data_IF_360977972272
#
_entry.id   IF_360977972272
#
_cell.length_a   1.000
_cell.length_b   1.000
_cell.length_c   1.000
_cell.angle_alpha   90.00
_cell.angle_beta   90.00
_cell.angle_gamma   90.00
#
_symmetry.space_group_name_H-M   'P 1'
#
loop_
_entity.id
_entity.type
_entity.pdbx_description
1 polymer ?
#
# COMPACT_ATOMS: atom_id res chain seq x y z
N UNK A 1 -31.47 -9.75 -6.91
CA UNK A 1 -32.51 -7.93 -5.94
C UNK A 1 -33.37 -8.22 -5.23
N UNK A 2 -33.92 -9.78 -4.85
CA UNK A 2 -34.50 -9.54 -3.36
C UNK A 2 -33.82 -9.84 -2.78
N UNK A 3 -33.01 -10.46 -2.21
CA UNK A 3 -31.95 -10.34 -1.28
C UNK A 3 -30.98 -9.29 -0.97
N UNK A 4 -30.98 -8.07 -1.58
CA UNK A 4 -30.04 -7.04 -1.05
C UNK A 4 -30.48 -6.46 -0.07
N UNK A 5 -29.21 -5.90 1.01
CA UNK A 5 -29.42 -5.83 2.48
C UNK A 5 -30.35 -6.23 2.94
N UNK A 6 -30.49 -7.64 3.03
CA UNK A 6 -30.70 -8.22 3.78
C UNK A 6 -29.50 -8.85 4.76
N UNK A 7 -29.73 -8.88 6.09
CA UNK A 7 -28.54 -9.06 7.44
C UNK A 7 -28.48 -10.83 7.73
N UNK A 8 -27.60 -11.51 7.36
CA UNK A 8 -27.23 -12.82 7.57
C UNK A 8 -26.35 -12.87 8.83
N UNK A 9 -26.58 -13.57 9.77
CA UNK A 9 -25.60 -13.48 10.90
C UNK A 9 -24.14 -14.69 10.28
N UNK A 10 -23.49 -14.25 10.75
CA UNK A 10 -21.97 -14.84 10.12
C UNK A 10 -22.21 -16.14 10.55
N UNK A 11 -20.99 -17.34 9.73
CA UNK A 11 -21.36 -18.38 9.48
C UNK A 11 -20.82 -18.77 11.10
N UNK A 12 -19.71 -18.61 11.48
CA UNK A 12 -19.68 -18.69 12.93
C UNK A 12 -19.75 -18.02 14.19
N UNK A 13 -21.21 -17.33 14.27
CA UNK A 13 -21.58 -16.39 14.83
C UNK A 13 -21.57 -17.19 16.40
N UNK A 14 -21.75 -18.55 16.80
CA UNK A 14 -21.87 -18.92 17.90
C UNK A 14 -20.36 -18.89 18.70
N UNK A 15 -19.32 -19.03 17.78
CA UNK A 15 -18.08 -19.48 17.76
C UNK A 15 -17.32 -17.74 18.23
N UNK A 16 -17.90 -16.87 18.53
CA UNK A 16 -17.39 -15.48 18.57
C UNK A 16 -17.25 -14.49 17.89
N UNK A 17 -17.66 -14.51 16.44
CA UNK A 17 -17.82 -13.82 15.47
C UNK A 17 -19.30 -13.29 15.07
N UNK A 18 -19.64 -13.03 16.41
CA UNK A 18 -21.37 -12.13 16.78
C UNK A 18 -21.81 -10.99 16.73
N UNK A 19 -21.36 -10.56 14.98
CA UNK A 19 -22.26 -10.00 14.22
C UNK A 19 -22.66 -10.55 12.95
N UNK A 20 -23.39 -9.45 12.75
CA UNK A 20 -24.30 -10.00 11.01
C UNK A 20 -23.61 -9.09 10.12
N UNK A 21 -23.77 -9.39 8.82
CA UNK A 21 -22.91 -9.69 7.64
C UNK A 21 -24.12 -9.19 6.26
N UNK A 22 -23.94 -8.36 5.91
CA UNK A 22 -25.33 -7.54 4.52
C UNK A 22 -25.03 -8.30 3.61
N UNK A 23 -25.90 -9.03 2.69
CA UNK A 23 -25.82 -9.15 1.49
C UNK A 23 -25.78 -8.02 0.20
N UNK A 24 -24.51 -7.89 -0.14
CA UNK A 24 -24.56 -6.54 -1.30
C UNK A 24 -25.06 -6.93 -2.49
N UNK A 25 -24.72 -6.08 -3.28
CA UNK A 25 -25.15 -6.03 -4.99
C UNK A 25 -23.06 -5.97 -5.15
N UNK A 26 -23.04 -7.35 -6.01
CA UNK A 26 -21.26 -6.53 -7.00
C UNK A 26 -21.60 -7.42 -7.95
N UNK A 27 -20.77 -6.26 -8.85
CA UNK A 27 -21.24 -6.20 -10.50
C UNK A 27 -20.17 -7.16 -10.88
N UNK A 28 -18.87 -7.62 -10.31
CA UNK A 28 -18.28 -8.80 -11.02
C UNK A 28 -19.11 -10.89 -10.50
N UNK A 29 -20.15 -10.50 -9.70
CA UNK A 29 -20.83 -11.46 -9.34
C UNK A 29 -21.57 -12.28 -10.36
N UNK A 30 -21.38 -13.50 -11.14
CA UNK A 30 -22.15 -14.13 -11.55
C UNK A 30 -22.40 -15.02 -11.54
N UNK A 31 -24.01 -15.62 -12.56
CA UNK A 31 -25.17 -16.40 -12.50
C UNK A 31 -24.74 -17.75 -13.07
N UNK A 32 -23.45 -17.45 -14.27
CA UNK A 32 -22.93 -18.84 -15.30
C UNK A 32 -21.98 -19.84 -14.32
N UNK A 33 -21.47 -19.12 -13.33
CA UNK A 33 -20.87 -19.89 -12.43
C UNK A 33 -21.15 -19.91 -10.75
N UNK A 34 -21.53 -21.21 -9.92
CA UNK A 34 -21.62 -21.52 -8.42
C UNK A 34 -23.33 -20.67 -9.10
N UNK A 35 -23.69 -20.64 -7.13
CA UNK A 35 -24.79 -19.92 -6.62
C UNK A 35 -25.09 -18.20 -7.14
N UNK A 36 -24.41 -17.29 -7.64
CA UNK A 36 -24.64 -16.20 -7.71
C UNK A 36 -24.53 -15.34 -6.14
N UNK A 37 -23.99 -15.91 -5.51
CA UNK A 37 -23.39 -16.17 -4.16
C UNK A 37 -22.53 -15.96 -3.43
N UNK A 38 -21.35 -15.18 -3.22
CA UNK A 38 -20.46 -14.87 -3.04
C UNK A 38 -19.87 -14.53 -1.42
N UNK A 39 -19.03 -15.41 -0.89
CA UNK A 39 -18.37 -14.27 0.41
C UNK A 39 -17.32 -13.57 0.07
N UNK A 40 -18.01 -12.50 0.65
CA UNK A 40 -16.63 -10.97 0.80
C UNK A 40 -16.01 -11.06 1.63
N UNK A 41 -14.58 -10.93 1.63
CA UNK A 41 -13.40 -10.53 2.60
C UNK A 41 -12.55 -9.46 1.94
N UNK A 42 -13.17 -8.03 2.75
CA UNK A 42 -12.68 -6.89 2.31
C UNK A 42 -10.95 -6.78 2.23
N UNK A 43 -10.45 -7.03 3.28
CA UNK A 43 -9.31 -6.78 3.73
C UNK A 43 -8.22 -8.10 3.13
N UNK A 44 -9.07 -8.75 1.92
CA UNK A 44 -8.17 -10.35 1.17
C UNK A 44 -8.17 -10.37 -0.04
N UNK A 45 -9.19 -9.00 -0.74
CA UNK A 45 -9.45 -9.32 -2.01
C UNK A 45 -9.55 -8.12 -2.82
N UNK A 46 -9.05 -7.57 -4.00
CA UNK A 46 -9.17 -6.39 -4.84
C UNK A 46 -10.63 -5.91 -4.73
N UNK A 47 -11.65 -6.79 -5.43
CA UNK A 47 -13.18 -6.44 -5.88
C UNK A 47 -14.22 -6.29 -4.77
N UNK A 48 -13.58 -7.12 -3.22
CA UNK A 48 -14.02 -7.47 -2.25
C UNK A 48 -13.53 -6.24 -1.20
N UNK A 49 -12.32 -5.25 -1.61
CA UNK A 49 -12.07 -4.01 -0.84
C UNK A 49 -12.48 -3.06 -1.77
N UNK A 50 -12.67 -3.22 -2.94
CA UNK A 50 -13.34 -1.93 -3.76
C UNK A 50 -15.12 -2.05 -3.16
N UNK A 51 -15.98 -3.13 -3.65
CA UNK A 51 -17.31 -3.17 -2.52
C UNK A 51 -17.20 -3.04 -1.17
N UNK A 52 -16.27 -3.53 -0.26
CA UNK A 52 -16.32 -3.16 1.09
C UNK A 52 -16.31 -1.06 1.44
N UNK A 53 -15.41 -0.64 0.60
CA UNK A 53 -15.17 1.05 0.71
C UNK A 53 -16.22 1.41 0.21
N UNK A 54 -16.66 1.02 -1.04
CA UNK A 54 -18.19 1.44 -1.45
C UNK A 54 -19.55 1.53 -0.37
N UNK A 55 -19.51 0.78 0.19
CA UNK A 55 -20.64 0.24 1.73
C UNK A 55 -20.43 0.83 3.13
N UNK A 56 -18.95 1.48 2.98
CA UNK A 56 -18.09 1.66 4.08
C UNK A 56 -18.41 0.72 5.31
N UNK A 57 -17.95 -0.79 4.72
CA UNK A 57 -17.74 -1.73 5.43
C UNK A 57 -16.44 -2.16 6.60
N UNK A 58 -16.18 -2.55 7.90
CA UNK A 58 -15.14 -2.20 8.15
C UNK A 58 -13.97 -3.37 7.74
N UNK A 59 -12.89 -2.84 7.95
CA UNK A 59 -11.61 -3.42 7.24
C UNK A 59 -10.62 -3.67 8.20
N UNK A 60 -11.10 -4.85 8.80
CA UNK A 60 -10.42 -5.05 10.66
C UNK A 60 -8.79 -5.57 9.95
N UNK A 61 -7.85 -5.81 10.74
CA UNK A 61 -7.19 -6.61 10.58
C UNK A 61 -6.66 -7.66 10.60
N UNK A 62 -6.50 -8.69 10.46
CA UNK A 62 -6.58 -10.24 10.81
C UNK A 62 -5.66 -11.03 10.98
N UNK A 63 -4.61 -10.67 10.20
CA UNK A 63 -3.22 -11.50 10.29
C UNK A 63 -2.20 -10.17 10.21
N UNK A 64 -1.11 -10.63 10.79
CA UNK A 64 0.28 -10.31 10.63
C UNK A 64 1.06 -10.28 9.96
N UNK A 65 2.24 -9.91 9.68
CA UNK A 65 3.22 -9.63 8.52
C UNK A 65 3.73 -11.03 8.34
N UNK A 66 3.51 -12.13 9.44
CA UNK A 66 4.04 -13.42 9.05
C UNK A 66 2.83 -14.71 8.60
N UNK A 67 1.56 -13.84 8.40
CA UNK A 67 0.14 -14.51 8.02
C UNK A 67 0.18 -15.45 9.12
N UNK A 68 0.09 -14.63 10.21
CA UNK A 68 -0.54 -15.27 11.32
C UNK A 68 -1.63 -14.40 12.15
N UNK A 69 -2.91 -15.03 12.40
CA UNK A 69 -4.03 -14.95 12.72
C UNK A 69 -3.58 -13.72 14.27
N UNK A 70 -4.41 -12.68 14.37
CA UNK A 70 -3.76 -11.82 15.57
C UNK A 70 -4.72 -12.08 16.50
N UNK A 71 -4.26 -12.09 18.13
CA UNK A 71 -4.72 -12.67 19.40
C UNK A 71 -6.22 -12.23 19.13
N UNK A 72 -6.62 -10.95 18.86
CA UNK A 72 -7.82 -10.76 19.07
C UNK A 72 -9.25 -11.79 17.63
N UNK A 73 -8.50 -11.94 17.17
CA UNK A 73 -9.39 -13.73 16.03
C UNK A 73 -9.99 -14.53 17.03
N UNK A 74 -11.37 -15.12 17.18
CA UNK A 74 -11.62 -15.75 17.95
C UNK A 74 -11.05 -17.34 17.31
N UNK A 75 -11.24 -18.50 17.87
CA UNK A 75 -10.71 -19.67 17.23
C UNK A 75 -9.67 -19.89 16.95
N UNK A 76 -9.16 -18.88 16.08
CA UNK A 76 -7.92 -19.28 14.85
C UNK A 76 -6.65 -18.34 15.33
N UNK A 77 -6.58 -17.56 16.19
CA UNK A 77 -5.44 -16.61 16.94
C UNK A 77 -4.29 -17.84 17.16
N UNK A 78 -3.37 -16.73 16.67
CA UNK A 78 -2.06 -17.54 16.45
C UNK A 78 -1.77 -18.71 15.50
N UNK A 79 -3.02 -19.48 14.81
CA UNK A 79 -2.65 -20.45 13.66
C UNK A 79 -2.23 -19.46 12.35
N UNK A 80 -1.48 -20.35 11.46
CA UNK A 80 -0.71 -19.55 10.57
C UNK A 80 -2.28 -19.64 9.11
N UNK A 81 -2.34 -18.82 8.27
CA UNK A 81 -3.34 -18.71 7.36
C UNK A 81 -3.16 -20.16 6.24
N UNK A 82 -2.47 -20.39 6.10
CA UNK A 82 -2.08 -21.45 5.06
C UNK A 82 -2.32 -23.06 5.87
N UNK A 83 -2.12 -23.46 7.16
CA UNK A 83 -2.55 -24.06 7.70
C UNK A 83 -4.14 -24.20 8.56
N UNK A 84 -4.96 -23.47 8.82
CA UNK A 84 -6.08 -23.36 9.21
C UNK A 84 -6.71 -24.15 8.55
N UNK A 85 -7.27 -24.67 7.65
CA UNK A 85 -8.53 -25.14 6.29
C UNK A 85 -9.40 -25.68 7.16
N UNK A 86 -8.82 -27.07 7.38
CA UNK A 86 -9.34 -28.28 8.30
C UNK A 86 -9.63 -27.90 9.56
N UNK A 87 -9.30 -26.55 10.24
CA UNK A 87 -9.75 -26.18 11.19
C UNK A 87 -11.32 -25.38 11.37
N UNK A 88 -10.63 -23.98 9.97
CA UNK A 88 -12.14 -23.77 9.61
C UNK A 88 -13.63 -24.29 9.37
N UNK A 89 -12.99 -25.66 8.40
CA UNK A 89 -13.91 -26.22 8.04
C UNK A 89 -14.88 -27.19 9.99
N UNK A 90 -13.86 -27.66 10.31
CA UNK A 90 -14.04 -28.24 11.73
C UNK A 90 -15.07 -28.04 12.38
N UNK A 91 -14.72 -26.20 13.12
CA UNK A 91 -15.48 -25.51 13.84
C UNK A 91 -16.75 -24.70 12.59
N UNK A 92 -16.63 -24.76 11.69
CA UNK A 92 -18.15 -24.68 10.49
C UNK A 92 -19.13 -25.83 10.78
N UNK A 93 -18.64 -26.60 10.62
CA UNK A 93 -19.37 -27.94 10.98
C UNK A 93 -20.50 -28.38 12.40
N UNK A 94 -18.99 -28.19 13.31
CA UNK A 94 -19.62 -28.06 14.90
C UNK A 94 -20.60 -27.02 15.06
N UNK A 95 -20.66 -25.79 14.42
CA UNK A 95 -21.75 -24.88 14.30
C UNK A 95 -23.15 -25.31 13.36
N UNK A 96 -23.04 -26.49 13.02
CA UNK A 96 -23.98 -27.64 12.14
C UNK A 96 -24.36 -26.14 10.84
N UNK A 97 -23.27 -25.45 10.11
CA UNK A 97 -23.30 -24.10 8.97
C UNK A 97 -22.43 -24.95 7.87
N UNK A 98 -21.56 -26.03 8.14
CA UNK A 98 -20.97 -26.97 6.69
C UNK A 98 -22.22 -27.39 5.88
N UNK A 99 -22.32 -27.43 4.72
CA UNK A 99 -23.38 -27.43 3.42
C UNK A 99 -22.14 -28.91 3.01
N UNK A 100 -20.98 -28.54 2.62
CA UNK A 100 -20.00 -29.40 1.76
C UNK A 100 -18.54 -29.39 1.93
N UNK A 101 -18.02 -29.82 1.92
CA UNK A 101 -16.28 -29.99 1.70
C UNK A 101 -15.67 -30.36 0.39
N UNK A 102 -14.87 -29.85 -0.32
CA UNK A 102 -14.11 -31.04 -1.17
C UNK A 102 -12.76 -29.80 -1.11
N UNK A 103 -11.80 -30.39 -2.02
CA UNK A 103 -10.61 -30.01 -2.62
C UNK A 103 -10.97 -29.27 -4.38
N UNK A 104 -10.13 -28.56 -3.75
CA UNK A 104 -10.06 -27.33 -5.62
C UNK A 104 -8.62 -27.43 -6.00
N UNK A 105 -8.26 -28.17 -7.13
CA UNK A 105 -6.30 -27.48 -7.19
C UNK A 105 -7.01 -26.36 -8.57
N UNK A 106 -6.24 -25.45 -8.26
CA UNK A 106 -6.00 -24.27 -9.00
C UNK A 106 -4.67 -24.37 -9.47
N UNK A 107 -4.21 -22.87 -10.05
CA UNK A 107 -3.34 -22.52 -10.24
C UNK A 107 -3.40 -21.23 -9.18
N UNK A 108 -2.27 -20.95 -8.11
CA UNK A 108 -2.02 -20.05 -7.63
C UNK A 108 -0.87 -18.63 -7.30
N UNK A 109 -0.84 -17.80 -6.68
CA UNK A 109 -0.06 -16.94 -7.36
C UNK A 109 1.20 -17.35 -6.46
N UNK A 110 2.57 -17.47 -6.66
CA UNK A 110 3.49 -17.82 -5.76
C UNK A 110 4.45 -16.50 -5.75
N UNK A 111 5.25 -16.01 -4.91
CA UNK A 111 6.57 -15.19 -5.45
C UNK A 111 7.47 -15.54 -6.17
N UNK A 112 8.16 -14.84 -7.31
CA UNK A 112 9.31 -15.44 -7.91
C UNK A 112 10.22 -15.75 -7.88
N UNK A 113 10.43 -15.07 -6.16
CA UNK A 113 12.22 -14.89 -5.70
C UNK A 113 11.90 -15.96 -4.45
N UNK A 114 11.25 -16.08 -3.67
CA UNK A 114 11.08 -16.92 -2.47
C UNK A 114 9.71 -18.80 -3.03
N UNK A 115 9.36 -18.15 -3.93
CA UNK A 115 8.28 -19.16 -4.79
C UNK A 115 7.39 -19.86 -3.55
N UNK A 116 7.11 -18.14 -2.55
CA UNK A 116 5.89 -19.05 -1.34
C UNK A 116 5.03 -18.65 -1.90
N UNK A 117 3.45 -19.04 -1.68
CA UNK A 117 2.29 -18.45 -2.21
C UNK A 117 2.48 -17.34 -1.59
N UNK A 118 1.15 -16.44 -2.15
CA UNK A 118 1.30 -14.86 -1.83
C UNK A 118 0.05 -15.04 -1.01
N UNK A 119 0.07 -14.07 -0.07
CA UNK A 119 -1.22 -13.75 0.39
C UNK A 119 -1.59 -11.85 -0.23
N UNK A 120 -3.12 -12.15 -0.30
CA UNK A 120 -3.36 -10.89 -0.61
C UNK A 120 -4.01 -10.17 0.94
N UNK A 121 -3.48 -8.75 1.27
CA UNK A 121 -3.61 -8.38 2.65
C UNK A 121 -3.60 -6.99 2.59
N UNK A 122 -4.54 -6.40 3.05
CA UNK A 122 -4.63 -4.73 3.42
C UNK A 122 -3.19 -4.57 4.44
N UNK A 123 -2.68 -3.72 3.77
CA UNK A 123 -1.74 -2.69 4.92
C UNK A 123 -1.52 -1.68 3.81
N UNK A 124 -1.73 -0.86 5.22
CA UNK A 124 -1.14 0.47 5.26
C UNK A 124 -0.12 1.47 4.56
N UNK A 125 -0.06 1.74 3.30
CA UNK A 125 0.70 2.92 2.54
C UNK A 125 1.09 4.00 2.46
N UNK A 126 1.76 4.69 2.10
CA UNK A 126 1.82 5.92 1.89
C UNK A 126 2.30 6.22 0.26
N UNK A 127 1.63 7.38 -0.02
CA UNK A 127 1.33 7.91 -1.26
C UNK A 127 1.52 8.99 -1.62
N UNK A 128 2.05 9.80 -2.59
CA UNK A 128 2.31 10.67 -3.39
C UNK A 128 0.95 11.17 -4.18
N UNK A 129 0.43 11.75 -3.68
CA UNK A 129 -0.96 12.37 -4.23
C UNK A 129 -0.83 12.77 -5.51
N UNK A 130 -1.86 12.56 -6.87
CA UNK A 130 -1.50 13.04 -8.09
C UNK A 130 -2.08 14.58 -8.23
N UNK A 131 -2.95 14.80 -7.50
CA UNK A 131 -4.34 15.61 -7.92
C UNK A 131 -3.89 16.97 -6.15
N UNK A 132 -3.04 16.46 -5.71
CA UNK A 132 -2.59 17.24 -4.50
C UNK A 132 -1.85 18.81 -4.95
N UNK A 133 -1.61 19.92 -5.03
CA UNK A 133 -0.77 20.58 -5.44
C UNK A 133 -0.15 20.40 -7.00
N UNK A 134 -1.97 20.46 -7.68
CA UNK A 134 -1.85 20.08 -9.81
C UNK A 134 -0.67 19.32 -9.56
N UNK A 135 0.39 18.44 -9.26
CA UNK A 135 1.38 17.87 -9.50
C UNK A 135 1.01 17.27 -10.94
N UNK A 136 -0.17 16.68 -11.31
CA UNK A 136 -0.22 15.96 -12.45
C UNK A 136 -0.52 16.94 -13.54
N UNK A 137 -0.70 18.10 -13.15
CA UNK A 137 -0.96 19.11 -14.31
C UNK A 137 -0.06 19.57 -14.20
N UNK A 138 1.15 19.92 -13.33
CA UNK A 138 2.11 20.47 -13.52
C UNK A 138 3.10 19.31 -14.76
N UNK A 139 3.13 17.82 -13.73
CA UNK A 139 3.82 17.04 -15.04
C UNK A 139 3.86 17.20 -16.30
N UNK A 140 2.05 17.12 -16.62
CA UNK A 140 1.80 17.09 -17.87
C UNK A 140 1.95 18.08 -18.97
N UNK A 141 1.87 19.73 -18.48
CA UNK A 141 2.83 20.61 -19.00
C UNK A 141 4.45 20.66 -19.02
N UNK A 142 5.06 20.00 -17.90
CA UNK A 142 6.46 20.06 -18.65
C UNK A 142 6.74 19.06 -19.78
N UNK A 143 6.11 18.13 -19.51
CA UNK A 143 5.78 16.65 -20.56
C UNK A 143 5.79 17.69 -22.55
N UNK A 144 4.57 18.67 -21.82
CA UNK A 144 4.42 19.45 -23.56
C UNK A 144 5.57 20.24 -23.80
N UNK A 145 6.60 20.98 -22.37
CA UNK A 145 7.12 21.90 -22.84
C UNK A 145 9.00 21.02 -23.46
N UNK A 146 8.97 20.12 -23.14
CA UNK A 146 9.88 19.23 -23.10
C UNK A 146 10.28 18.75 -24.61
N UNK A 147 11.38 18.83 -25.61
CA UNK A 147 11.56 18.25 -26.52
C UNK A 147 11.70 16.65 -26.41
N UNK A 148 11.30 16.04 -26.97
CA UNK A 148 11.36 14.20 -27.14
C UNK A 148 11.85 13.83 -28.35
N UNK A 149 13.20 12.97 -28.48
CA UNK A 149 13.51 11.80 -29.48
C UNK A 149 13.78 10.81 -29.27
N UNK A 150 12.84 10.41 -29.47
CA UNK A 150 11.83 10.14 -30.36
C UNK A 150 10.59 10.74 -30.43
N UNK A 151 10.08 11.58 -31.42
CA UNK A 151 8.47 12.00 -30.58
C UNK A 151 7.77 11.29 -30.25
N UNK A 152 7.63 10.20 -30.58
CA UNK A 152 6.69 8.94 -29.92
C UNK A 152 6.95 8.88 -28.58
N UNK A 153 8.02 9.07 -27.62
CA UNK A 153 8.14 8.97 -26.64
C UNK A 153 7.29 10.12 -25.40
N UNK A 154 7.35 11.27 -26.29
CA UNK A 154 6.11 12.16 -25.29
C UNK A 154 4.66 12.06 -25.27
N UNK A 155 4.50 11.21 -26.33
CA UNK A 155 2.81 10.92 -26.38
C UNK A 155 2.40 9.48 -25.22
N UNK A 156 3.76 8.63 -25.06
CA UNK A 156 3.79 7.50 -24.26
C UNK A 156 4.13 7.72 -22.92
N UNK A 157 4.91 8.85 -22.49
CA UNK A 157 4.39 9.25 -21.08
C UNK A 157 3.63 10.28 -20.66
N UNK A 158 2.95 11.49 -21.74
CA UNK A 158 2.32 11.80 -21.56
C UNK A 158 1.11 11.16 -20.87
N UNK A 159 0.82 9.57 -21.94
CA UNK A 159 -0.49 9.00 -21.40
C UNK A 159 -0.56 8.23 -20.14
N UNK A 160 0.83 8.23 -19.89
CA UNK A 160 0.61 7.09 -18.66
C UNK A 160 0.88 7.83 -17.35
N UNK A 161 1.52 9.83 -17.57
CA UNK A 161 0.59 10.79 -16.31
C UNK A 161 -0.45 10.92 -16.26
N UNK A 162 -1.43 10.95 -17.30
CA UNK A 162 -2.91 11.30 -17.69
C UNK A 162 -3.35 10.42 -16.61
N UNK A 163 -3.25 9.11 -16.82
CA UNK A 163 -4.09 8.38 -15.88
C UNK A 163 -3.98 7.70 -14.96
N UNK A 164 -2.54 8.04 -13.94
CA UNK A 164 -1.64 7.44 -13.16
C UNK A 164 -2.75 7.78 -11.89
N UNK A 165 -2.40 6.82 -11.25
CA UNK A 165 -3.41 6.92 -9.60
C UNK A 165 -1.79 7.35 -8.89
N UNK A 166 -2.31 7.98 -7.79
CA UNK A 166 -1.61 8.01 -6.47
C UNK A 166 -0.23 7.37 -6.72
N UNK A 167 0.92 7.94 -6.10
CA UNK A 167 2.08 7.10 -6.55
C UNK A 167 3.07 6.27 -4.71
N UNK A 168 2.37 5.16 -5.03
CA UNK A 168 2.51 4.23 -3.43
C UNK A 168 4.12 4.62 -3.44
N UNK A 169 4.72 4.92 -2.68
CA UNK A 169 6.12 4.83 -2.43
C UNK A 169 6.84 4.24 -1.55
N UNK A 170 5.98 3.76 -0.61
CA UNK A 170 6.57 2.93 0.64
C UNK A 170 6.78 1.63 0.36
N UNK A 171 7.74 0.60 0.83
CA UNK A 171 7.77 -0.68 0.73
C UNK A 171 8.25 -1.24 2.21
N UNK A 172 7.46 -2.20 2.47
CA UNK A 172 7.95 -3.13 3.66
C UNK A 172 9.50 -3.62 3.23
N UNK A 173 10.64 -3.42 3.27
CA UNK A 173 11.89 -4.04 3.08
C UNK A 173 12.92 -3.78 4.24
N UNK A 174 13.97 -4.58 5.01
CA UNK A 174 14.73 -4.15 5.80
C UNK A 174 15.76 -3.25 4.96
N UNK A 175 16.09 -3.02 3.85
CA UNK A 175 17.11 -1.89 3.43
C UNK A 175 16.38 -0.76 2.12
N UNK A 176 16.84 0.24 2.58
CA UNK A 176 16.34 1.48 1.64
C UNK A 176 16.03 2.80 2.57
N UNK A 177 15.66 3.48 1.84
CA UNK A 177 16.01 5.23 2.40
C UNK A 177 14.49 5.33 3.48
N UNK A 178 14.73 5.43 4.69
CA UNK A 178 13.53 5.06 5.69
C UNK A 178 12.78 6.34 5.19
N UNK A 179 11.38 6.10 5.86
CA UNK A 179 9.95 7.00 5.55
C UNK A 179 10.23 8.38 6.92
N UNK A 180 10.56 9.25 7.32
CA UNK A 180 11.58 10.11 8.45
C UNK A 180 9.92 10.49 8.62
N UNK A 181 8.78 9.66 9.02
CA UNK A 181 7.46 9.69 9.28
C UNK A 181 6.85 9.12 10.47
N UNK A 182 6.13 10.05 11.67
CA UNK A 182 5.78 9.80 12.75
C UNK A 182 3.80 9.73 12.74
N UNK A 183 3.31 8.63 12.98
CA UNK A 183 2.09 8.66 12.94
C UNK A 183 1.65 8.49 14.56
N UNK A 184 -0.03 9.29 14.56
CA UNK A 184 -0.07 9.58 16.14
C UNK A 184 -0.67 8.18 16.17
N UNK A 185 -0.59 7.08 17.25
CA UNK A 185 -1.11 5.62 17.51
C UNK A 185 -2.20 5.83 17.64
N UNK A 186 -3.33 6.98 18.28
CA UNK A 186 -4.49 6.50 18.72
C UNK A 186 -5.60 7.43 17.57
N UNK A 187 -5.04 8.27 16.44
CA UNK A 187 -5.74 8.73 15.75
C UNK A 187 -5.36 8.36 13.96
N UNK A 188 -4.07 7.51 13.79
CA UNK A 188 -3.41 7.46 12.68
C UNK A 188 -3.10 8.58 11.95
N UNK A 189 -3.09 9.60 12.22
CA UNK A 189 -2.67 10.95 11.79
C UNK A 189 -1.08 11.21 11.28
N UNK A 190 -0.58 11.90 10.53
CA UNK A 190 0.33 11.53 10.52
C UNK A 190 1.04 13.38 11.35
N UNK A 191 2.08 13.12 11.67
CA UNK A 191 2.60 13.99 12.50
C UNK A 191 3.21 15.23 11.22
N UNK A 192 2.45 16.45 10.97
CA UNK A 192 3.25 17.71 9.88
C UNK A 192 3.43 18.58 10.81
N UNK A 193 5.00 18.58 11.06
CA UNK A 193 5.75 19.86 11.60
C UNK A 193 7.11 19.52 11.01
N UNK A 194 7.12 20.78 10.14
CA UNK A 194 8.44 21.43 9.48
C UNK A 194 9.88 21.04 10.48
N UNK A 195 9.82 21.59 11.72
CA UNK A 195 11.09 21.36 12.27
C UNK A 195 11.54 20.10 12.23
N UNK A 196 10.52 19.43 12.47
CA UNK A 196 10.74 17.81 12.85
C UNK A 196 11.45 17.13 11.67
N UNK A 197 10.78 17.44 10.60
CA UNK A 197 11.56 16.79 9.43
C UNK A 197 12.95 17.61 9.13
N UNK A 198 13.06 18.84 9.19
CA UNK A 198 14.50 19.21 9.06
C UNK A 198 15.36 19.07 10.33
N UNK A 199 15.03 18.65 11.40
CA UNK A 199 15.95 17.91 12.19
C UNK A 199 16.03 16.72 11.68
N UNK A 200 15.12 15.75 11.31
CA UNK A 200 15.52 14.55 11.07
C UNK A 200 16.48 14.68 9.99
N UNK A 201 16.51 15.74 8.81
CA UNK A 201 16.98 15.56 7.53
C UNK A 201 18.76 15.76 7.68
N UNK A 202 18.86 16.55 8.66
CA UNK A 202 20.57 17.07 9.42
C UNK A 202 20.45 15.78 9.76
N UNK A 203 20.18 14.90 10.39
CA UNK A 203 20.40 13.48 11.48
C UNK A 203 20.94 12.54 10.18
N UNK A 204 19.90 12.85 9.26
CA UNK A 204 19.98 11.44 7.94
C UNK A 204 21.14 12.57 7.26
N UNK A 205 21.74 13.67 7.28
CA UNK A 205 23.09 14.08 6.55
C UNK A 205 24.15 13.50 7.15
N UNK A 206 24.32 13.92 8.69
CA UNK A 206 25.62 13.78 9.20
C UNK A 206 25.91 12.35 9.70
N UNK A 207 24.61 11.30 10.09
CA UNK A 207 24.58 10.19 10.53
C UNK A 207 24.01 8.99 9.41
N UNK A 208 23.53 9.34 8.50
CA UNK A 208 22.93 8.44 7.44
C UNK A 208 21.12 7.82 7.61
N UNK A 209 20.32 7.80 6.96
CA UNK A 209 19.09 6.85 7.30
C UNK A 209 19.01 5.92 8.28
N UNK A 210 20.46 5.44 8.27
CA UNK A 210 20.49 4.01 9.64
C UNK A 210 19.69 4.56 10.80
N UNK A 211 19.93 6.16 11.19
CA UNK A 211 19.86 6.64 12.73
C UNK A 211 18.31 6.53 13.02
N UNK A 212 17.66 6.91 11.65
CA UNK A 212 15.94 6.12 11.83
C UNK A 212 15.91 4.71 12.63
N UNK A 213 16.37 4.19 12.12
CA UNK A 213 15.80 2.45 12.68
C UNK A 213 17.04 2.09 13.91
N UNK A 214 18.09 2.91 14.18
CA UNK A 214 18.62 2.44 15.33
C UNK A 214 18.34 4.05 16.75
N UNK A 215 17.55 4.45 16.36
CA UNK A 215 17.35 5.35 17.64
C UNK A 215 15.56 5.74 17.82
N UNK A 216 15.69 5.57 19.39
CA UNK A 216 14.23 6.09 19.75
C UNK A 216 13.90 7.41 19.22
N UNK A 217 11.82 7.45 19.64
CA UNK A 217 11.48 8.55 18.75
C UNK A 217 11.58 9.81 19.60
N UNK A 218 12.34 9.63 20.76
CA UNK A 218 12.42 10.66 21.69
C UNK A 218 13.72 11.54 21.23
N UNK A 219 14.13 11.13 20.04
CA UNK A 219 15.65 11.48 19.49
C UNK A 219 15.10 12.67 19.16
N UNK A 220 14.09 12.57 17.88
CA UNK A 220 13.59 13.00 16.41
C UNK A 220 12.44 13.85 17.14
N UNK A 221 11.61 13.60 18.05
CA UNK A 221 10.87 14.47 18.62
C UNK A 221 10.94 15.67 18.94
N UNK A 222 10.45 16.70 19.39
CA UNK A 222 10.50 17.76 20.42
C UNK A 222 10.04 17.82 21.60
N UNK A 223 10.00 18.27 22.60
CA UNK A 223 9.83 17.77 23.75
C UNK A 223 8.29 18.17 24.06
N UNK A 224 7.45 19.02 23.26
CA UNK A 224 6.23 19.71 22.90
C UNK A 224 5.29 18.37 22.80
N UNK A 225 5.97 17.27 22.03
CA UNK A 225 5.47 15.74 22.03
C UNK A 225 5.54 14.04 22.57
N UNK A 226 4.67 14.15 23.16
CA UNK A 226 4.91 12.93 23.90
C UNK A 226 5.36 11.97 23.38
N UNK A 227 6.37 11.29 23.04
CA UNK A 227 6.74 10.10 22.52
C UNK A 227 6.20 8.85 22.05
N UNK A 228 5.36 8.71 23.68
CA UNK A 228 4.99 7.06 23.51
C UNK A 228 3.39 7.59 23.14
N UNK A 229 3.01 8.69 22.32
CA UNK A 229 1.56 8.69 21.63
C UNK A 229 2.13 8.75 20.01
N UNK A 230 3.08 8.78 20.18
CA UNK A 230 3.58 8.14 17.90
C UNK A 230 4.44 7.00 18.15
N UNK A 231 4.07 6.61 17.06
CA UNK A 231 4.54 5.65 16.01
C UNK A 231 5.87 6.02 14.65
N UNK A 232 6.97 5.20 14.71
CA UNK A 232 7.61 5.95 14.06
C UNK A 232 7.83 4.62 12.91
N UNK A 233 7.47 5.24 11.96
CA UNK A 233 7.20 4.34 10.43
C UNK A 233 8.70 3.97 10.06
N UNK A 234 8.56 2.36 9.98
CA UNK A 234 9.61 1.65 9.28
C UNK A 234 9.63 1.14 8.13
N UNK A 235 8.60 1.67 7.38
CA UNK A 235 8.74 1.37 6.04
C UNK A 235 9.68 2.53 5.14
N UNK A 236 10.52 1.73 3.73
CA UNK A 236 11.43 2.68 3.41
C UNK A 236 10.94 3.12 1.84
N UNK A 237 11.54 3.97 1.31
CA UNK A 237 11.23 4.32 0.28
C UNK A 237 11.23 3.78 -1.02
N UNK A 238 10.97 3.83 -1.89
CA UNK A 238 10.77 3.03 -3.44
C UNK A 238 11.63 3.54 -3.95
N UNK A 239 12.56 2.47 -4.68
CA UNK A 239 13.98 3.07 -4.64
C UNK A 239 13.49 3.75 -6.63
N UNK A 240 12.63 3.77 -7.04
CA UNK A 240 12.40 5.05 -8.01
C UNK A 240 12.63 6.36 -7.61
N UNK A 241 12.04 6.51 -6.36
CA UNK A 241 11.95 7.87 -5.76
C UNK A 241 13.47 8.10 -5.54
N UNK A 242 14.37 7.17 -5.06
CA UNK A 242 15.35 8.01 -4.93
C UNK A 242 16.63 7.53 -5.97
N UNK A 243 16.13 7.22 -6.66
CA UNK A 243 16.45 7.38 -8.48
C UNK A 243 15.95 8.36 -9.12
N UNK A 244 14.84 8.89 -8.81
CA UNK A 244 13.83 10.02 -9.21
C UNK A 244 14.51 11.51 -9.04
N UNK A 245 14.76 11.10 -7.60
CA UNK A 245 15.44 12.70 -6.73
C UNK A 245 17.24 12.98 -7.64
N UNK A 246 17.41 12.38 -8.67
CA UNK A 246 19.12 13.24 -9.16
C UNK A 246 19.21 14.03 -9.30
N UNK A 247 18.02 15.27 -10.10
CA UNK A 247 17.92 16.18 -10.08
C UNK A 247 19.07 16.73 -9.06
N UNK A 248 18.12 16.95 -7.83
CA UNK A 248 18.45 17.70 -6.41
C UNK A 248 19.75 17.25 -6.30
N UNK A 249 20.23 15.85 -5.60
CA UNK A 249 21.57 15.52 -5.09
C UNK A 249 22.47 15.30 -6.44
N UNK A 250 22.78 15.51 -7.56
CA UNK A 250 23.47 15.48 -8.14
C UNK A 250 23.59 16.75 -9.20
N UNK A 251 22.55 17.24 -9.71
CA UNK A 251 22.85 18.32 -11.00
C UNK A 251 22.86 19.96 -10.08
N UNK A 252 21.30 19.77 -8.77
CA UNK A 252 21.96 20.74 -8.12
C UNK A 252 23.02 21.17 -7.16
N UNK A 253 23.16 20.03 -6.25
CA UNK A 253 24.19 19.70 -5.45
C UNK A 253 25.74 19.97 -5.93
N UNK A 254 25.89 19.99 -7.37
CA UNK A 254 27.76 20.01 -7.84
C UNK A 254 27.72 21.23 -8.52
N UNK A 255 28.61 22.15 -8.07
CA UNK A 255 29.14 23.27 -8.48
C UNK A 255 29.11 22.87 -10.02
N UNK A 256 30.10 21.46 -10.34
CA UNK A 256 30.52 21.46 -11.53
C UNK A 256 29.41 21.14 -12.94
N UNK A 257 28.07 20.96 -12.32
CA UNK A 257 27.22 20.31 -13.27
C UNK A 257 25.92 21.91 -13.33
N UNK A 258 25.23 21.76 -14.38
CA UNK A 258 24.25 22.42 -14.99
C UNK A 258 22.91 21.72 -14.18
N UNK A 259 21.84 22.69 -14.14
CA UNK A 259 20.30 22.56 -13.89
C UNK A 259 19.52 23.33 -14.40
N UNK A 260 18.34 23.35 -14.84
CA UNK A 260 18.49 21.81 -15.32
C UNK A 260 19.07 21.09 -16.73
N UNK A 261 18.85 19.48 -16.63
CA UNK A 261 19.40 18.77 -17.36
C UNK A 261 19.44 19.20 -18.83
N UNK A 262 20.72 19.50 -19.87
CA UNK A 262 20.41 19.72 -21.03
C UNK A 262 20.03 18.37 -21.81
N UNK A 263 19.92 17.07 -21.46
CA UNK A 263 19.57 16.23 -21.72
C UNK A 263 19.55 15.05 -21.00
N UNK A 264 18.48 14.30 -21.04
CA UNK A 264 18.00 13.67 -20.55
C UNK A 264 18.23 11.68 -21.10
N UNK A 265 18.49 11.36 -21.40
CA UNK A 265 19.06 9.91 -22.14
C UNK A 265 18.80 8.70 -21.70
N UNK A 266 17.82 8.01 -22.02
CA UNK A 266 17.78 6.37 -21.25
C UNK A 266 16.85 6.32 -22.69
N UNK A 267 16.90 4.51 -22.38
CA UNK A 267 16.03 3.94 -23.51
C UNK A 267 14.68 4.02 -23.28
N UNK A 268 13.69 3.63 -24.70
CA UNK A 268 12.55 3.58 -24.44
C UNK A 268 11.36 3.04 -23.02
N UNK A 269 11.97 1.87 -22.21
CA UNK A 269 11.24 1.15 -21.22
C UNK A 269 11.80 2.16 -20.27
N UNK A 270 12.06 3.56 -20.18
CA UNK A 270 12.51 4.13 -19.11
C UNK A 270 11.35 5.21 -18.75
N UNK A 271 10.39 5.31 -19.87
CA UNK A 271 9.14 5.61 -19.70
C UNK A 271 8.35 5.59 -18.20
N UNK A 272 8.46 4.49 -18.22
CA UNK A 272 7.80 3.43 -16.62
C UNK A 272 8.62 3.24 -15.70
N UNK A 273 10.10 3.79 -15.97
CA UNK A 273 10.79 4.13 -14.69
C UNK A 273 11.22 5.57 -14.28
N UNK A 274 12.51 5.08 -14.56
CA UNK A 274 13.41 7.06 -14.37
C UNK A 274 12.66 8.03 -15.02
N UNK A 275 12.64 8.07 -15.84
CA UNK A 275 12.00 9.34 -16.82
C UNK A 275 10.53 9.94 -15.63
N UNK A 276 9.77 8.38 -15.41
CA UNK A 276 8.41 8.65 -14.64
C UNK A 276 8.99 9.02 -13.14
N UNK A 277 9.68 8.98 -12.52
CA UNK A 277 9.52 9.27 -11.29
C UNK A 277 10.85 10.71 -11.14
N UNK A 278 11.59 10.89 -12.28
CA UNK A 278 12.53 11.55 -11.80
C UNK A 278 11.19 13.27 -12.16
N UNK A 279 10.33 13.15 -13.52
CA UNK A 279 9.02 14.13 -13.29
C UNK A 279 8.74 14.61 -12.84
N UNK A 280 7.89 13.46 -11.83
CA UNK A 280 7.00 13.49 -10.72
C UNK A 280 7.77 14.23 -9.79
N UNK A 281 9.12 14.49 -9.32
CA UNK A 281 9.99 14.57 -8.24
C UNK A 281 10.42 16.60 -8.64
N UNK A 282 10.56 16.40 -9.81
CA UNK A 282 10.94 17.86 -10.39
C UNK A 282 9.74 18.57 -10.29
N UNK A 283 8.62 18.07 -10.56
CA UNK A 283 7.55 18.66 -10.54
C UNK A 283 6.70 19.04 -9.07
N UNK A 284 6.96 18.39 -8.30
CA UNK A 284 6.26 18.36 -7.14
C UNK A 284 6.74 19.46 -5.83
#
# INVERSE_FOLDING_TARGET
>A
HELTNTLCKHTLYDSGYDFEVPVLHGDFVTTEQGTGIVHICPVHGMDDFILGKKHDLELPMTINESGIYYDHIPVFNGQHIFKVDQNVCDEIKKNNNLISQGILVHSYPHSWRSKAPLVYKNTSQWFISMETNELRVKALKAIDETDFFPKQGQKRLRSMIQDRPDWCVSRQRVWGVPLPIFVNKKTGEPLRDQNIIEKIAKIYEEEGGDAWFNSEPSRFLSPEYDHNEFEQVKDVVEVWFDSGSTHSYVLEAREDLHWPASMYLEGSDQHRGWFHSSLLESCG
#
